data_IF_236262615115
#
_entry.id   IF_236262615115
#
_cell.length_a   1.000
_cell.length_b   1.000
_cell.length_c   1.000
_cell.angle_alpha   90.00
_cell.angle_beta   90.00
_cell.angle_gamma   90.00
#
_symmetry.space_group_name_H-M   'P 1'
#
loop_
_entity.id
_entity.type
_entity.pdbx_description
1 polymer ?
#
# COMPACT_ATOMS: atom_id res chain seq x y z
N UNK A 1 -5.84 28.18 10.09
CA UNK A 1 -7.25 27.72 10.14
C UNK A 1 -7.66 27.41 11.87
N UNK A 2 -8.36 28.15 12.51
CA UNK A 2 -8.70 27.57 13.63
C UNK A 2 -9.29 26.43 13.47
N UNK A 3 -9.50 25.16 13.97
CA UNK A 3 -10.11 23.96 13.94
C UNK A 3 -10.01 22.85 15.08
N UNK A 4 -11.03 22.29 15.32
CA UNK A 4 -11.17 21.48 16.90
C UNK A 4 -10.77 20.11 16.73
N UNK A 5 -10.61 19.38 15.55
CA UNK A 5 -10.11 18.15 15.42
C UNK A 5 -9.04 17.74 16.18
N UNK A 6 -8.97 16.61 16.93
CA UNK A 6 -7.91 16.16 17.75
C UNK A 6 -7.70 14.49 17.60
N UNK A 7 -6.64 14.34 16.94
CA UNK A 7 -5.80 13.22 16.67
C UNK A 7 -5.36 12.37 17.78
N UNK A 8 -5.67 11.00 18.21
CA UNK A 8 -4.95 10.55 19.40
C UNK A 8 -4.59 8.86 18.75
N UNK A 9 -3.02 8.29 19.53
CA UNK A 9 -3.46 6.98 19.49
C UNK A 9 -1.97 6.63 20.67
N UNK A 10 -2.29 5.60 22.04
CA UNK A 10 -1.54 5.66 22.48
C UNK A 10 -0.78 7.13 23.47
N UNK A 11 -0.06 7.48 23.77
CA UNK A 11 0.34 8.19 24.17
C UNK A 11 0.40 9.68 23.64
N UNK A 12 0.15 9.05 22.09
CA UNK A 12 0.39 10.60 21.31
C UNK A 12 -0.89 11.22 21.06
N UNK A 13 -0.65 12.54 21.02
CA UNK A 13 -1.64 13.53 20.69
C UNK A 13 -1.36 13.94 19.54
N UNK A 14 -1.81 14.97 19.03
CA UNK A 14 -2.30 15.55 18.15
C UNK A 14 -3.56 16.74 17.21
N UNK A 15 -3.24 17.59 18.79
CA UNK A 15 -4.46 18.48 19.36
C UNK A 15 -4.19 20.16 18.41
N UNK A 16 -5.55 20.77 18.18
CA UNK A 16 -5.49 22.00 17.49
C UNK A 16 -3.95 23.14 18.09
N UNK A 17 -3.64 23.56 17.25
CA UNK A 17 -2.33 24.62 17.66
C UNK A 17 -3.51 25.87 18.58
N UNK A 18 -3.26 26.42 19.01
CA UNK A 18 -3.80 27.71 19.78
C UNK A 18 -2.41 28.93 19.86
N UNK A 19 -2.70 30.01 20.16
CA UNK A 19 -1.70 30.96 20.27
C UNK A 19 -0.71 30.84 21.57
N UNK A 20 -1.32 30.26 22.53
CA UNK A 20 -0.99 30.06 23.74
C UNK A 20 0.16 28.77 23.56
N UNK A 21 0.59 27.94 22.55
CA UNK A 21 1.52 27.20 22.28
C UNK A 21 2.75 27.47 21.46
N UNK A 22 2.75 28.83 20.75
CA UNK A 22 3.07 29.38 19.70
C UNK A 22 4.93 29.54 20.48
N UNK A 23 4.63 30.16 21.81
CA UNK A 23 6.25 30.82 22.45
C UNK A 23 6.35 29.53 22.96
N UNK A 24 6.05 28.70 23.56
CA UNK A 24 6.54 27.20 24.10
C UNK A 24 7.29 26.51 22.57
N UNK A 25 6.58 26.08 21.90
CA UNK A 25 7.23 25.90 20.58
C UNK A 25 8.35 26.22 19.70
N UNK A 26 8.49 27.68 20.14
CA UNK A 26 9.48 28.51 19.14
C UNK A 26 10.53 28.29 20.48
N UNK A 27 10.62 28.32 21.77
CA UNK A 27 11.65 27.96 22.53
C UNK A 27 12.10 26.25 22.44
N UNK A 28 11.40 25.22 22.53
CA UNK A 28 12.01 23.91 22.11
C UNK A 28 12.13 23.90 20.69
N UNK A 29 11.90 24.91 19.54
CA UNK A 29 12.63 24.68 18.33
C UNK A 29 13.85 25.24 18.08
N UNK A 30 14.15 26.07 18.84
CA UNK A 30 15.25 26.89 19.16
C UNK A 30 16.16 26.12 19.71
N UNK A 31 15.87 25.22 21.22
CA UNK A 31 17.07 24.76 21.75
C UNK A 31 17.06 23.14 20.72
N UNK A 32 16.67 23.17 19.39
CA UNK A 32 17.00 21.86 18.55
C UNK A 32 17.06 22.24 17.15
N UNK A 33 17.47 23.58 16.89
CA UNK A 33 17.77 24.39 15.47
C UNK A 33 18.36 23.18 14.50
N UNK A 34 19.77 23.43 15.14
CA UNK A 34 20.53 22.31 14.35
C UNK A 34 19.73 21.20 13.33
N UNK A 35 19.33 20.55 14.85
CA UNK A 35 18.32 19.41 14.46
C UNK A 35 17.06 19.73 12.82
N UNK A 36 16.83 20.64 13.01
CA UNK A 36 15.38 21.20 12.24
C UNK A 36 16.36 21.93 11.15
N UNK A 37 17.69 22.37 10.59
CA UNK A 37 18.17 22.96 9.85
C UNK A 37 17.81 22.85 8.42
N UNK A 38 17.07 21.47 8.11
CA UNK A 38 16.82 21.13 6.69
C UNK A 38 15.08 21.42 6.83
N UNK A 39 14.27 21.60 7.92
CA UNK A 39 13.14 22.62 7.24
C UNK A 39 13.22 23.44 6.34
N UNK A 40 12.67 23.64 5.51
CA UNK A 40 12.42 25.29 4.56
C UNK A 40 12.66 26.53 5.23
N UNK A 41 11.63 26.96 6.26
CA UNK A 41 11.40 28.01 7.34
C UNK A 41 11.69 26.95 8.65
N UNK A 42 12.48 27.55 8.96
CA UNK A 42 12.75 27.69 11.16
C UNK A 42 11.73 27.52 11.52
N UNK A 43 11.30 26.99 12.05
CA UNK A 43 10.00 26.99 13.05
C UNK A 43 10.48 27.39 14.48
N UNK A 44 11.20 27.92 14.75
CA UNK A 44 11.77 29.00 15.96
C UNK A 44 11.15 30.53 16.11
N UNK A 45 10.37 30.79 14.99
CA UNK A 45 9.62 32.40 14.75
C UNK A 45 8.12 32.28 14.95
N UNK A 46 7.15 32.77 15.80
CA UNK A 46 6.11 33.25 15.94
C UNK A 46 5.46 33.07 14.63
N UNK A 47 5.76 33.80 13.36
CA UNK A 47 5.39 34.02 12.41
C UNK A 47 5.53 32.76 11.57
N UNK A 48 5.97 31.69 11.73
CA UNK A 48 6.02 30.14 11.26
C UNK A 48 4.99 29.65 11.80
N UNK A 49 4.35 29.66 13.02
CA UNK A 49 3.08 29.25 13.40
C UNK A 49 1.60 29.83 13.49
N UNK A 50 2.10 31.42 13.25
CA UNK A 50 0.60 32.69 13.16
C UNK A 50 0.22 32.23 11.29
N UNK A 51 1.21 32.13 10.58
CA UNK A 51 1.01 32.22 9.45
C UNK A 51 -0.22 30.98 9.27
N UNK A 52 0.12 29.98 9.81
CA UNK A 52 -0.68 28.80 9.68
C UNK A 52 -2.10 28.82 10.60
N UNK A 53 -1.75 29.57 11.61
CA UNK A 53 -3.55 29.82 12.71
C UNK A 53 -4.82 30.67 11.33
N UNK A 54 -3.72 31.53 10.83
CA UNK A 54 -4.57 32.28 9.68
C UNK A 54 -5.25 32.10 8.41
N UNK A 55 -4.20 30.93 7.61
CA UNK A 55 -4.49 30.31 6.17
C UNK A 55 -5.79 29.55 6.42
N UNK A 56 -6.46 29.36 5.30
CA UNK A 56 -7.81 28.54 5.77
C UNK A 56 -7.53 27.15 4.82
N UNK A 57 -6.32 27.46 3.82
CA UNK A 57 -5.66 25.77 3.43
C UNK A 57 -5.03 25.39 4.44
N UNK A 58 -4.69 25.39 5.36
CA UNK A 58 -3.99 24.63 7.37
C UNK A 58 -4.89 24.47 7.33
N UNK A 59 -4.56 23.15 8.95
CA UNK A 59 -4.87 22.20 9.45
C UNK A 59 -3.75 22.60 10.73
N UNK A 60 -3.68 23.23 11.68
CA UNK A 60 -2.09 23.25 12.31
C UNK A 60 -2.22 22.43 13.57
N UNK A 61 -1.05 21.15 14.25
CA UNK A 61 -1.15 20.67 14.82
C UNK A 61 -0.26 20.53 16.04
N UNK A 62 -0.24 20.71 17.38
CA UNK A 62 0.55 20.27 18.33
C UNK A 62 0.73 18.95 18.53
N UNK A 63 2.13 18.55 18.30
CA UNK A 63 2.41 16.87 18.78
C UNK A 63 2.91 17.08 20.34
N UNK A 64 2.11 16.10 20.92
CA UNK A 64 2.24 15.96 22.20
C UNK A 64 2.69 14.30 22.72
N UNK A 65 3.61 13.88 23.66
CA UNK A 65 3.75 12.64 23.62
C UNK A 65 3.45 12.37 24.64
N UNK A 66 3.01 11.79 25.57
CA UNK A 66 3.10 11.56 27.36
C UNK A 66 2.10 12.77 27.89
N UNK A 67 1.49 14.12 27.28
CA UNK A 67 1.78 15.27 27.60
C UNK A 67 2.42 16.21 27.62
N UNK A 68 3.66 15.67 26.81
CA UNK A 68 4.66 16.96 26.98
C UNK A 68 5.12 17.18 25.37
N UNK A 69 5.33 18.30 25.13
CA UNK A 69 5.83 19.04 23.91
C UNK A 69 6.44 18.28 23.10
N UNK A 70 6.67 17.97 21.99
CA UNK A 70 6.90 16.57 21.36
C UNK A 70 7.52 17.51 20.06
N UNK A 71 6.80 18.85 19.10
CA UNK A 71 6.89 19.10 18.26
C UNK A 71 5.70 19.86 17.52
N UNK A 72 5.61 19.97 16.35
CA UNK A 72 4.45 20.52 15.17
C UNK A 72 3.97 19.62 14.26
N UNK A 73 3.07 19.67 13.43
CA UNK A 73 2.15 18.96 12.30
C UNK A 73 1.07 19.62 11.79
N UNK A 74 1.20 19.70 10.23
CA UNK A 74 -0.21 20.31 9.57
C UNK A 74 -0.41 19.50 8.28
N UNK A 75 -1.83 19.67 8.52
CA UNK A 75 -2.32 19.32 7.15
C UNK A 75 -2.08 20.84 6.61
N UNK A 76 -1.65 21.05 5.15
CA UNK A 76 -1.48 22.09 4.33
C UNK A 76 -1.85 21.99 3.10
N UNK A 77 -2.02 23.14 2.38
CA UNK A 77 -2.01 22.68 0.78
C UNK A 77 -3.33 22.40 0.43
N UNK A 78 -4.29 22.12 1.03
CA UNK A 78 -5.65 21.79 1.43
C UNK A 78 -6.33 22.56 0.12
N UNK A 79 -6.80 21.51 -0.91
CA UNK A 79 -7.61 21.71 -2.61
C UNK A 79 -9.07 21.22 -2.38
N UNK A 80 -9.64 21.60 -1.30
CA UNK A 80 -11.19 20.86 -1.43
C UNK A 80 -11.83 20.33 -2.91
N UNK A 81 -11.29 21.51 -4.01
CA UNK A 81 -12.13 21.35 -4.79
C UNK A 81 -11.09 20.06 -5.92
N UNK A 82 -10.19 19.33 -5.52
CA UNK A 82 -9.66 18.58 -6.18
C UNK A 82 -9.27 17.20 -4.69
N UNK A 83 -10.01 17.11 -3.64
CA UNK A 83 -9.74 16.52 -2.76
C UNK A 83 -8.28 15.78 -2.28
N UNK A 84 -7.71 16.95 -2.68
CA UNK A 84 -5.83 17.13 -1.75
C UNK A 84 -5.29 17.58 -1.05
N UNK A 85 -4.64 17.11 -0.54
CA UNK A 85 -3.90 17.96 0.97
C UNK A 85 -1.91 17.42 1.12
N UNK A 86 -1.43 18.00 1.79
CA UNK A 86 -0.53 18.01 1.87
C UNK A 86 -0.44 17.88 3.47
N UNK A 87 0.51 16.84 3.57
CA UNK A 87 0.69 16.28 5.45
C UNK A 87 2.60 16.87 5.19
N UNK A 88 2.81 18.00 5.76
CA UNK A 88 4.26 18.88 6.02
C UNK A 88 4.41 19.43 7.05
N UNK A 89 5.33 20.00 7.04
CA UNK A 89 5.87 21.32 8.54
C UNK A 89 6.02 20.15 9.56
N UNK A 90 6.10 19.18 9.28
CA UNK A 90 6.14 18.08 10.46
C UNK A 90 8.09 18.34 11.05
N UNK A 91 8.33 18.72 12.47
CA UNK A 91 8.68 18.71 13.42
C UNK A 91 8.94 17.46 14.37
N UNK A 92 9.43 16.75 14.85
CA UNK A 92 9.55 16.47 16.08
C UNK A 92 11.32 16.61 16.77
N UNK A 93 11.23 16.59 18.21
CA UNK A 93 12.38 16.57 19.22
C UNK A 93 13.30 15.30 18.48
N UNK A 94 14.64 15.82 18.52
CA UNK A 94 15.71 14.50 18.81
C UNK A 94 14.94 13.51 19.13
N UNK A 95 14.88 13.38 20.31
CA UNK A 95 14.58 12.16 21.28
C UNK A 95 12.87 11.45 20.96
N UNK A 96 12.45 11.76 20.17
CA UNK A 96 11.29 11.50 19.11
C UNK A 96 11.69 10.66 18.01
N UNK A 97 12.87 10.83 17.55
CA UNK A 97 13.70 10.07 16.02
C UNK A 97 13.71 8.70 16.43
N UNK A 98 13.41 7.70 15.43
CA UNK A 98 13.48 6.47 15.38
C UNK A 98 12.53 5.82 16.64
N UNK A 99 12.08 6.51 17.47
CA UNK A 99 10.88 5.16 18.17
C UNK A 99 9.14 5.74 17.76
N UNK A 100 9.17 5.48 16.10
CA UNK A 100 8.26 5.12 15.61
C UNK A 100 6.74 6.27 15.70
N UNK A 101 7.55 7.83 16.23
CA UNK A 101 6.42 8.23 16.69
C UNK A 101 5.96 9.01 15.30
N UNK A 102 6.72 9.64 14.63
CA UNK A 102 6.24 9.79 13.15
C UNK A 102 5.74 8.75 12.47
N UNK A 103 5.51 7.43 12.83
CA UNK A 103 4.91 6.11 11.82
C UNK A 103 3.62 6.13 12.35
N UNK A 104 3.25 6.12 13.71
CA UNK A 104 1.83 6.69 14.43
C UNK A 104 1.56 7.83 14.26
N UNK A 105 2.13 8.87 14.01
CA UNK A 105 1.70 10.18 13.49
C UNK A 105 1.11 10.56 12.49
N UNK A 106 1.68 9.80 11.46
CA UNK A 106 1.36 10.28 9.82
C UNK A 106 0.02 8.58 9.82
N UNK A 107 -0.11 8.01 10.49
CA UNK A 107 -1.21 6.77 10.12
C UNK A 107 -2.58 7.60 11.02
N UNK A 108 -2.15 8.27 11.67
CA UNK A 108 -3.18 8.99 12.79
C UNK A 108 -3.67 9.91 11.12
N UNK A 109 -2.88 10.57 10.87
CA UNK A 109 -2.97 11.93 9.70
C UNK A 109 -3.42 11.32 8.59
N UNK A 110 -3.09 10.22 8.01
CA UNK A 110 -3.19 9.77 6.70
C UNK A 110 -5.12 8.98 6.57
N UNK A 111 -5.32 8.21 8.01
CA UNK A 111 -6.43 7.51 8.52
C UNK A 111 -7.21 8.38 8.23
N UNK A 112 -7.27 9.86 8.94
CA UNK A 112 -8.19 10.81 9.14
C UNK A 112 -8.37 11.48 7.30
N UNK A 113 -7.59 12.00 6.81
CA UNK A 113 -7.26 12.45 5.67
C UNK A 113 -8.54 11.45 4.59
N UNK A 114 -8.17 10.24 4.57
CA UNK A 114 -8.67 9.29 3.65
C UNK A 114 -9.93 8.94 3.84
N UNK A 115 -10.40 8.35 5.45
CA UNK A 115 -11.56 7.92 5.90
C UNK A 115 -12.70 8.95 5.75
N UNK A 116 -12.02 10.04 6.87
CA UNK A 116 -13.19 10.88 7.41
C UNK A 116 -13.32 12.33 6.39
N UNK A 117 -12.10 12.54 5.91
CA UNK A 117 -12.19 14.10 4.52
C UNK A 117 -12.39 13.81 3.10
N UNK A 118 -12.59 12.32 3.41
CA UNK A 118 -12.61 12.02 1.70
C UNK A 118 -11.19 12.53 0.70
N UNK A 119 -10.42 12.48 0.94
CA UNK A 119 -9.02 12.98 0.50
C UNK A 119 -9.35 12.17 -0.70
N UNK A 120 -8.82 12.20 -2.18
CA UNK A 120 -8.14 11.43 -3.24
C UNK A 120 -6.33 11.25 -3.33
N UNK A 121 -5.67 12.04 -2.46
CA UNK A 121 -4.43 11.92 -2.27
C UNK A 121 -4.04 13.03 -1.49
N UNK A 122 -2.87 12.57 -0.94
CA UNK A 122 -2.03 13.29 0.27
C UNK A 122 -0.91 13.17 -0.36
N UNK A 123 -0.29 14.53 -0.43
CA UNK A 123 1.22 14.68 -0.78
C UNK A 123 2.15 14.86 0.17
N UNK A 124 3.34 14.59 0.00
CA UNK A 124 4.58 14.46 0.83
C UNK A 124 5.87 15.58 0.56
N UNK A 125 5.98 16.28 1.11
CA UNK A 125 7.42 16.22 0.36
C UNK A 125 8.30 17.10 1.61
N UNK A 126 9.96 17.05 0.98
CA UNK A 126 11.09 17.29 1.55
C UNK A 126 12.26 17.95 0.87
N UNK A 127 13.11 18.33 1.10
CA UNK A 127 14.62 19.06 0.94
C UNK A 127 15.01 17.50 0.26
N UNK A 128 15.87 17.53 -1.42
CA UNK A 128 16.30 16.77 -1.50
C UNK A 128 17.60 15.76 -0.53
N UNK A 129 18.31 17.04 0.26
CA UNK A 129 19.09 16.81 0.78
C UNK A 129 18.86 16.14 2.44
N UNK A 130 17.65 16.16 2.71
CA UNK A 130 16.83 15.64 3.93
C UNK A 130 16.40 14.36 3.38
N UNK A 131 17.62 13.63 3.46
CA UNK A 131 17.78 12.04 3.17
C UNK A 131 17.06 10.93 4.33
N UNK A 132 17.02 12.12 6.06
CA UNK A 132 16.14 11.11 6.62
C UNK A 132 14.93 11.19 6.30
N UNK A 133 14.27 12.05 5.95
CA UNK A 133 13.06 12.48 5.46
C UNK A 133 12.49 11.84 4.67
N UNK A 134 13.50 11.60 3.17
CA UNK A 134 12.95 10.51 2.19
C UNK A 134 13.15 9.40 2.74
N UNK A 135 14.01 8.89 3.50
CA UNK A 135 14.13 7.18 4.36
C UNK A 135 12.42 7.22 4.89
N UNK A 136 11.87 8.00 5.86
CA UNK A 136 11.13 7.93 6.26
C UNK A 136 9.59 8.32 5.71
N UNK A 137 9.69 9.02 4.87
CA UNK A 137 8.29 8.83 3.68
C UNK A 137 8.09 7.68 3.05
N UNK A 138 9.13 7.49 2.36
CA UNK A 138 9.03 6.21 1.78
C UNK A 138 8.97 4.69 2.46
N UNK A 139 9.28 5.01 3.91
CA UNK A 139 9.34 3.84 4.73
C UNK A 139 7.27 4.06 4.97
N UNK A 140 6.94 5.05 5.00
CA UNK A 140 4.92 4.83 5.03
C UNK A 140 4.59 4.26 3.84
N UNK A 141 5.09 3.72 2.48
CA UNK A 141 4.37 3.66 1.04
C UNK A 141 4.22 4.49 0.20
N UNK A 142 4.57 5.35 0.30
CA UNK A 142 4.63 6.99 -0.21
C UNK A 142 5.19 6.55 -1.33
N UNK A 143 4.40 7.01 -2.51
CA UNK A 143 5.28 6.71 -3.54
C UNK A 143 6.10 8.25 -4.30
N UNK A 144 7.30 7.96 -4.59
CA UNK A 144 8.08 9.05 -5.14
C UNK A 144 8.16 9.44 -6.81
N UNK A 145 7.65 11.15 -7.29
CA UNK A 145 7.00 11.66 -7.78
C UNK A 145 8.07 11.53 -9.13
N UNK A 146 8.49 13.01 -8.50
CA UNK A 146 10.07 13.68 -8.70
C UNK A 146 10.66 14.41 -8.16
N UNK A 147 11.54 15.12 -9.03
CA UNK A 147 11.95 16.07 -7.98
C UNK A 147 11.73 17.68 -8.75
N UNK A 148 11.75 18.68 -7.62
CA UNK A 148 11.39 20.12 -8.88
C UNK A 148 12.98 20.42 -8.40
N UNK A 149 13.26 20.80 -9.41
CA UNK A 149 14.32 21.39 -9.24
C UNK A 149 14.07 23.17 -9.10
N UNK A 150 15.18 23.48 -8.22
CA UNK A 150 15.05 25.10 -7.72
C UNK A 150 13.85 25.28 -7.09
N UNK A 151 13.03 24.93 -6.39
CA UNK A 151 11.69 25.01 -6.27
C UNK A 151 11.58 25.97 -5.43
N UNK A 152 12.47 26.20 -4.22
CA UNK A 152 12.67 26.87 -2.92
C UNK A 152 13.96 27.63 -2.56
N UNK A 153 13.62 28.52 -1.70
CA UNK A 153 14.87 29.03 -0.77
C UNK A 153 15.02 28.29 0.19
N UNK A 154 16.13 28.07 0.84
CA UNK A 154 16.50 27.78 2.25
C UNK A 154 16.97 29.25 3.34
N UNK A 155 16.98 28.86 4.46
CA UNK A 155 17.68 29.87 5.37
C UNK A 155 18.36 30.90 5.08
N UNK A 156 19.38 29.68 4.17
CA UNK A 156 20.72 30.02 4.14
C UNK A 156 20.61 30.85 2.85
N UNK A 157 19.52 31.19 2.17
CA UNK A 157 19.61 31.73 1.10
C UNK A 157 19.67 30.69 -0.43
N UNK A 158 20.38 29.86 -0.25
CA UNK A 158 20.71 28.43 -1.41
C UNK A 158 19.26 28.63 -1.38
N UNK A 159 19.52 27.38 -2.65
CA UNK A 159 18.05 27.00 -3.93
C UNK A 159 17.95 25.20 -3.14
N UNK A 160 16.67 25.17 -3.07
CA UNK A 160 16.08 23.87 -2.52
C UNK A 160 15.58 23.25 -3.52
N UNK A 161 16.24 21.95 -4.35
CA UNK A 161 15.37 21.08 -4.57
C UNK A 161 14.46 20.03 -3.68
N UNK A 162 13.03 20.12 -4.08
CA UNK A 162 11.97 19.46 -3.56
C UNK A 162 11.66 17.87 -3.84
N UNK A 163 12.00 16.77 -3.46
CA UNK A 163 11.71 15.64 -3.71
C UNK A 163 9.84 15.50 -3.24
N UNK A 164 9.23 15.02 -4.01
CA UNK A 164 7.70 15.21 -3.98
C UNK A 164 7.00 13.74 -4.07
N UNK A 165 6.01 13.21 -3.13
CA UNK A 165 5.78 11.95 -2.67
C UNK A 165 4.56 11.96 -2.74
N UNK A 166 3.60 10.72 -2.73
CA UNK A 166 1.89 10.85 -2.78
C UNK A 166 1.90 9.28 -1.92
N UNK A 167 0.28 9.61 -1.60
CA UNK A 167 -0.53 8.00 -1.34
C UNK A 167 -1.83 8.62 -1.83
N UNK A 168 -2.44 7.99 -2.40
CA UNK A 168 -3.94 8.13 -3.22
C UNK A 168 -4.18 7.37 -2.79
N UNK A 169 -6.09 7.36 -3.12
CA UNK A 169 -6.68 6.49 -1.76
C UNK A 169 -6.95 5.61 -2.15
N UNK A 170 -6.71 4.78 -3.66
CA UNK A 170 -6.90 3.50 -3.50
C UNK A 170 -5.07 2.43 -3.32
N UNK A 171 -4.39 3.76 -2.86
CA UNK A 171 -2.98 2.84 -1.85
C UNK A 171 -3.26 3.09 -0.79
N UNK A 172 -4.24 3.59 -0.29
CA UNK A 172 -4.86 3.71 1.13
C UNK A 172 -4.49 2.72 2.19
N UNK A 173 -5.69 1.75 1.22
CA UNK A 173 -5.92 0.40 2.22
C UNK A 173 -4.77 -0.46 2.67
N UNK A 174 -3.44 -0.47 1.88
CA UNK A 174 -2.62 -1.12 1.81
C UNK A 174 -1.22 -0.35 2.80
N UNK A 175 -1.23 1.33 2.38
CA UNK A 175 -0.06 1.71 3.46
C UNK A 175 -1.23 1.58 4.53
N UNK A 176 -2.02 1.63 4.92
CA UNK A 176 -3.16 1.92 6.17
C UNK A 176 -2.70 0.45 7.06
N UNK A 177 -2.69 -0.85 6.17
CA UNK A 177 -2.03 -1.80 7.24
C UNK A 177 -1.11 -2.40 7.36
N UNK A 178 0.22 -1.81 6.58
CA UNK A 178 1.67 -1.48 6.66
C UNK A 178 1.85 -0.46 7.84
N UNK A 179 0.59 0.56 8.17
CA UNK A 179 1.16 1.24 8.78
C UNK A 179 0.95 0.88 10.54
N UNK A 180 -0.76 0.13 10.52
CA UNK A 180 -1.22 -0.62 11.50
C UNK A 180 -0.33 -1.40 12.58
N UNK A 181 0.29 -2.50 11.29
CA UNK A 181 1.11 -3.23 11.46
C UNK A 181 0.17 -4.52 12.12
N UNK A 182 -1.25 -4.22 11.08
CA UNK A 182 -2.23 -5.30 10.99
C UNK A 182 -1.60 -6.32 9.49
N UNK A 183 -1.53 -7.93 10.38
CA UNK A 183 -1.30 -8.74 9.51
C UNK A 183 -2.18 -8.29 8.04
N UNK A 184 -1.30 -8.16 7.02
CA UNK A 184 -2.27 -8.29 5.69
C UNK A 184 -2.67 -9.82 5.30
N UNK A 185 -3.58 -9.77 5.05
CA UNK A 185 -4.06 -11.20 4.34
C UNK A 185 -3.02 -12.02 3.65
N UNK A 186 -2.71 -13.02 3.66
CA UNK A 186 -1.43 -13.64 3.11
C UNK A 186 -1.97 -13.63 1.44
N UNK A 187 -1.47 -12.50 0.68
CA UNK A 187 -1.78 -13.05 -0.74
C UNK A 187 -2.13 -14.33 -1.56
N UNK A 188 -1.06 -15.29 -1.40
CA UNK A 188 -1.35 -16.62 -1.80
C UNK A 188 -2.40 -17.41 -1.44
N UNK A 189 -2.83 -17.12 0.17
CA UNK A 189 -4.06 -17.94 0.49
C UNK A 189 -5.24 -16.92 0.09
N UNK A 190 -5.42 -15.95 -0.36
CA UNK A 190 -6.29 -14.85 -0.55
C UNK A 190 -6.89 -15.24 -1.92
N UNK A 191 -5.82 -15.32 -3.16
CA UNK A 191 -6.33 -15.96 -4.37
C UNK A 191 -6.28 -17.43 -4.39
N UNK A 192 -5.56 -18.21 -3.22
CA UNK A 192 -5.84 -19.17 -3.67
C UNK A 192 -6.87 -20.04 -3.17
N UNK A 193 -7.51 -19.58 -2.36
CA UNK A 193 -8.84 -19.89 -1.74
C UNK A 193 -9.95 -19.71 -2.53
N UNK A 194 -10.06 -18.43 -3.49
CA UNK A 194 -10.90 -18.40 -4.49
C UNK A 194 -10.50 -19.55 -6.06
N UNK A 195 -9.23 -19.43 -5.76
CA UNK A 195 -8.79 -20.64 -7.03
C UNK A 195 -9.73 -21.99 -7.02
N UNK A 196 -9.89 -22.35 -5.34
CA UNK A 196 -10.13 -23.62 -5.21
C UNK A 196 -11.90 -23.37 -5.17
N UNK A 197 -12.48 -22.36 -5.24
CA UNK A 197 -13.67 -22.12 -5.63
C UNK A 197 -14.27 -22.32 -6.97
N UNK A 198 -13.14 -22.06 -7.79
CA UNK A 198 -13.43 -22.32 -8.96
C UNK A 198 -13.32 -23.81 -9.24
N UNK A 199 -12.05 -24.41 -8.65
CA UNK A 199 -12.18 -26.21 -8.90
C UNK A 199 -13.56 -26.69 -7.92
N UNK A 200 -13.70 -26.19 -7.18
CA UNK A 200 -15.07 -26.56 -6.19
C UNK A 200 -16.51 -26.47 -7.50
N UNK A 201 -16.91 -25.47 -8.31
CA UNK A 201 -17.51 -25.24 -8.91
C UNK A 201 -17.24 -25.89 -10.34
N UNK A 202 -15.82 -26.53 -11.10
CA UNK A 202 -16.13 -27.19 -12.12
C UNK A 202 -16.44 -28.61 -11.30
N UNK A 203 -16.22 -29.25 -10.16
CA UNK A 203 -16.57 -30.21 -9.56
C UNK A 203 -17.91 -30.34 -9.38
N UNK A 204 -18.76 -29.43 -8.86
CA UNK A 204 -20.30 -29.63 -8.61
C UNK A 204 -21.12 -29.44 -10.47
N UNK A 205 -20.01 -28.71 -11.22
CA UNK A 205 -20.93 -28.38 -12.49
C UNK A 205 -21.79 -27.01 -12.39
N UNK A 206 -20.88 -26.22 -11.04
CA UNK A 206 -21.75 -25.06 -11.06
C UNK A 206 -21.32 -23.77 -11.81
N UNK A 207 -21.65 -24.06 -13.20
CA UNK A 207 -21.52 -22.42 -13.74
C UNK A 207 -21.85 -21.23 -13.28
N UNK A 208 -22.60 -21.09 -12.67
CA UNK A 208 -23.19 -19.95 -11.86
C UNK A 208 -22.38 -19.26 -10.73
N UNK A 209 -21.82 -20.38 -9.74
CA UNK A 209 -20.36 -20.42 -8.84
C UNK A 209 -19.09 -19.67 -9.86
N UNK A 210 -18.72 -20.38 -10.87
CA UNK A 210 -17.70 -20.14 -11.17
C UNK A 210 -17.61 -18.77 -12.10
N UNK A 211 -18.60 -18.31 -13.32
CA UNK A 211 -18.77 -17.38 -13.93
C UNK A 211 -19.09 -16.13 -12.87
N UNK A 212 -19.17 -16.28 -11.57
CA UNK A 212 -19.37 -14.97 -10.73
C UNK A 212 -17.52 -15.24 -10.09
N UNK A 213 -16.74 -15.93 -10.03
CA UNK A 213 -15.65 -15.29 -9.93
C UNK A 213 -14.65 -14.65 -11.35
N UNK A 214 -14.92 -14.72 -12.26
CA UNK A 214 -14.55 -14.45 -13.30
C UNK A 214 -15.36 -12.52 -13.69
N UNK A 215 -14.12 -12.11 -14.04
CA UNK A 215 -14.39 -10.70 -15.10
C UNK A 215 -15.05 -10.89 -16.35
N UNK A 216 -15.88 -9.63 -16.37
CA UNK A 216 -16.72 -9.61 -17.78
C UNK A 216 -15.70 -9.77 -18.93
N UNK A 217 -14.10 -9.24 -18.68
CA UNK A 217 -13.45 -9.36 -19.83
C UNK A 217 -12.26 -10.31 -19.66
N UNK A 218 -12.98 -11.17 -19.34
CA UNK A 218 -12.04 -12.46 -18.66
C UNK A 218 -11.22 -13.24 -20.13
N UNK A 219 -10.49 -13.39 -20.09
CA UNK A 219 -9.40 -14.33 -21.34
C UNK A 219 -8.89 -15.46 -20.54
N UNK A 220 -9.86 -16.95 -21.29
CA UNK A 220 -9.13 -18.46 -20.92
C UNK A 220 -8.22 -18.47 -22.22
N UNK A 221 -7.34 -19.40 -21.92
CA UNK A 221 -6.07 -19.92 -22.88
C UNK A 221 -6.05 -21.48 -22.42
N UNK A 222 -6.37 -22.19 -23.54
CA UNK A 222 -6.05 -23.59 -23.03
C UNK A 222 -5.88 -24.40 -24.15
N UNK A 223 -5.57 -25.48 -24.55
CA UNK A 223 -5.21 -25.94 -25.35
C UNK A 223 -5.98 -26.06 -25.95
N UNK A 224 -7.28 -26.19 -26.38
CA UNK A 224 -8.59 -26.27 -27.42
C UNK A 224 -8.78 -24.85 -27.76
N UNK A 225 -8.07 -23.98 -27.34
CA UNK A 225 -8.47 -22.22 -27.91
C UNK A 225 -8.58 -21.24 -26.86
N UNK A 226 -8.70 -20.29 -27.28
CA UNK A 226 -9.59 -19.24 -26.16
C UNK A 226 -10.85 -19.02 -25.51
N UNK A 227 -10.89 -18.95 -24.52
CA UNK A 227 -12.41 -18.63 -24.30
C UNK A 227 -12.54 -17.40 -23.61
N UNK A 228 -13.42 -16.78 -23.72
CA UNK A 228 -14.18 -15.10 -22.90
C UNK A 228 -15.12 -16.22 -21.62
N UNK A 229 -15.37 -15.05 -20.43
CA UNK A 229 -16.01 -15.39 -19.45
C UNK A 229 -17.35 -16.56 -19.76
N UNK A 230 -18.25 -16.18 -20.74
CA UNK A 230 -19.42 -17.34 -21.06
C UNK A 230 -19.25 -18.34 -21.82
N UNK A 231 -18.28 -18.85 -22.41
CA UNK A 231 -17.81 -19.91 -23.15
C UNK A 231 -17.00 -20.55 -22.41
N UNK A 232 -16.20 -19.83 -21.40
CA UNK A 232 -15.81 -21.14 -20.06
C UNK A 232 -16.93 -21.36 -19.37
N UNK A 233 -17.47 -20.53 -18.81
CA UNK A 233 -18.61 -21.12 -17.46
C UNK A 233 -19.88 -22.42 -18.65
N UNK A 234 -19.99 -22.03 -19.80
CA UNK A 234 -20.95 -23.27 -20.76
C UNK A 234 -20.02 -24.18 -20.93
N UNK A 235 -18.98 -23.92 -20.44
CA UNK A 235 -18.54 -25.66 -20.47
C UNK A 235 -18.95 -26.86 -19.45
N UNK A 236 -19.62 -26.04 -18.20
CA UNK A 236 -20.39 -26.62 -16.89
C UNK A 236 -21.65 -27.39 -17.56
N UNK A 237 -22.35 -26.50 -18.68
CA UNK A 237 -23.26 -26.75 -18.64
C UNK A 237 -23.76 -28.42 -19.28
N UNK A 238 -23.32 -29.12 -19.28
CA UNK A 238 -23.16 -31.05 -19.51
C UNK A 238 -23.16 -31.10 -18.02
N UNK A 239 -22.49 -30.57 -16.83
CA UNK A 239 -22.65 -31.32 -15.51
C UNK A 239 -20.83 -31.11 -15.44
N UNK A 240 -20.54 -31.81 -14.32
CA UNK A 240 -18.92 -31.24 -13.89
C UNK A 240 -18.53 -31.84 -14.42
N UNK A 241 -17.19 -31.15 -14.90
CA UNK A 241 -15.81 -31.25 -16.03
C UNK A 241 -15.14 -31.94 -14.82
N UNK A 242 -14.53 -32.03 -13.94
CA UNK A 242 -13.88 -32.85 -12.57
C UNK A 242 -14.57 -33.81 -11.53
N UNK A 243 -13.88 -34.58 -11.38
CA UNK A 243 -14.39 -35.60 -10.10
C UNK A 243 -13.64 -35.19 -9.30
N UNK A 244 -12.05 -35.41 -9.26
CA UNK A 244 -11.28 -35.07 -7.93
C UNK A 244 -10.54 -34.17 -8.55
N UNK A 245 -9.72 -33.74 -7.80
CA UNK A 245 -8.22 -32.85 -8.15
C UNK A 245 -7.14 -32.54 -6.75
N UNK A 246 -6.33 -32.11 -6.83
CA UNK A 246 -5.44 -31.75 -5.63
C UNK A 246 -4.40 -30.26 -6.58
N UNK A 247 -4.39 -29.38 -5.87
CA UNK A 247 -3.68 -28.07 -5.84
C UNK A 247 -2.28 -28.39 -5.36
N UNK A 248 -1.16 -28.02 -5.88
CA UNK A 248 0.26 -28.13 -5.48
C UNK A 248 0.88 -26.84 -5.97
N UNK A 249 2.23 -27.02 -5.69
CA UNK A 249 3.36 -26.25 -6.00
C UNK A 249 3.15 -24.64 -6.13
N UNK A 250 2.04 -24.35 -5.15
CA UNK A 250 1.57 -22.77 -5.27
C UNK A 250 2.67 -21.55 -5.49
N UNK A 251 2.60 -20.70 -6.18
CA UNK A 251 3.65 -19.47 -6.35
C UNK A 251 2.71 -18.42 -6.53
N UNK A 252 2.49 -16.77 -6.27
CA UNK A 252 2.33 -16.08 -6.31
C UNK A 252 3.22 -14.77 -6.28
N UNK A 253 2.72 -14.14 -7.40
CA UNK A 253 3.39 -12.78 -7.66
C UNK A 253 2.68 -11.38 -7.24
N UNK A 254 3.15 -10.34 -6.90
CA UNK A 254 1.95 -8.99 -7.15
C UNK A 254 2.62 -8.16 -7.98
N UNK A 255 1.95 -8.06 -9.20
CA UNK A 255 2.20 -8.20 -10.70
C UNK A 255 2.29 -6.02 -10.20
N UNK A 256 0.91 -5.31 -9.63
CA UNK A 256 0.61 -4.27 -8.96
C UNK A 256 -0.22 -3.93 -8.13
N UNK A 257 -0.94 -3.04 -6.81
CA UNK A 257 -1.60 -2.69 -6.42
C UNK A 257 -2.68 -3.36 -6.64
N UNK A 258 -3.56 -4.64 -6.29
CA UNK A 258 -4.64 -5.12 -6.39
C UNK A 258 -4.70 -6.12 -6.99
N UNK A 259 -3.45 -6.35 -7.71
CA UNK A 259 -3.36 -7.34 -9.20
C UNK A 259 -2.36 -8.20 -8.46
N UNK A 260 -2.85 -9.74 -8.19
CA UNK A 260 -2.04 -10.79 -7.92
C UNK A 260 -1.92 -11.70 -9.43
N UNK A 261 -0.82 -12.27 -9.38
CA UNK A 261 -0.58 -13.99 -10.10
C UNK A 261 -0.77 -15.29 -9.56
N UNK A 262 -0.90 -16.24 -9.79
CA UNK A 262 -0.63 -16.87 -9.17
C UNK A 262 -0.45 -18.50 -10.19
N UNK A 263 0.18 -18.99 -9.83
CA UNK A 263 0.84 -19.98 -10.76
C UNK A 263 0.97 -21.62 -9.81
N UNK A 264 0.70 -22.22 -10.32
CA UNK A 264 0.31 -23.80 -9.48
C UNK A 264 0.53 -25.01 -10.10
N UNK A 265 0.23 -26.00 -9.86
CA UNK A 265 0.11 -27.51 -10.51
C UNK A 265 -1.31 -28.07 -9.79
N UNK A 266 -2.40 -27.73 -11.23
CA UNK A 266 -3.10 -29.18 -10.69
C UNK A 266 -3.09 -30.74 -10.93
N UNK A 267 -3.57 -31.29 -10.29
CA UNK A 267 -3.92 -32.90 -10.99
C UNK A 267 -5.12 -33.35 -11.04
N UNK A 268 -5.71 -33.37 -11.99
CA UNK A 268 -7.58 -34.08 -11.38
C UNK A 268 -7.71 -35.01 -12.29
N UNK A 269 -9.38 -35.57 -12.34
CA UNK A 269 -9.56 -36.33 -13.51
C UNK A 269 -11.17 -35.87 -13.82
N UNK A 270 -11.67 -36.73 -14.79
CA UNK A 270 -12.63 -36.16 -15.45
C UNK A 270 -13.87 -37.25 -14.86
N UNK A 271 -15.24 -36.98 -14.62
CA UNK A 271 -16.06 -37.85 -14.08
C UNK A 271 -16.60 -39.03 -14.84
N UNK A 272 -15.92 -38.84 -16.25
CA UNK A 272 -16.35 -39.77 -17.46
C UNK A 272 -15.15 -41.13 -17.24
N UNK A 273 -13.90 -40.29 -16.94
CA UNK A 273 -12.49 -41.17 -16.96
C UNK A 273 -11.27 -41.14 -15.88
N UNK A 274 -11.26 -42.84 -15.97
CA UNK A 274 -10.08 -42.17 -14.50
C UNK A 274 -8.39 -41.67 -15.09
N UNK A 275 -8.49 -41.24 -16.17
CA UNK A 275 -7.00 -40.54 -16.39
C UNK A 275 -6.95 -39.77 -15.87
N UNK A 276 -5.66 -39.45 -14.82
CA UNK A 276 -5.16 -38.44 -14.39
C UNK A 276 -4.39 -37.32 -15.24
N UNK A 277 -4.93 -35.99 -15.11
CA UNK A 277 -4.50 -34.78 -15.88
C UNK A 277 -3.42 -34.48 -15.26
N UNK A 278 -2.62 -33.58 -15.46
CA UNK A 278 -2.04 -33.01 -14.93
C UNK A 278 -1.29 -31.46 -15.28
N UNK A 279 -1.49 -30.40 -15.07
CA UNK A 279 -1.29 -28.89 -15.82
C UNK A 279 -1.33 -27.98 -14.41
N UNK A 280 -0.05 -27.02 -15.29
CA UNK A 280 0.29 -25.61 -14.98
C UNK A 280 -0.45 -24.99 -15.46
N UNK A 281 -1.15 -24.39 -14.06
CA UNK A 281 -1.92 -23.33 -14.04
C UNK A 281 -1.41 -22.16 -13.72
N UNK A 282 -2.07 -21.29 -15.01
CA UNK A 282 -1.50 -19.82 -13.99
C UNK A 282 -2.94 -18.68 -14.52
N UNK A 283 -2.85 -18.06 -13.51
CA UNK A 283 -4.20 -16.90 -13.26
C UNK A 283 -4.08 -15.77 -12.91
N UNK A 284 -4.48 -14.59 -13.73
CA UNK A 284 -4.66 -13.63 -12.84
C UNK A 284 -5.60 -12.88 -11.96
N UNK A 285 -5.45 -12.21 -10.62
CA UNK A 285 -6.57 -12.31 -10.03
C UNK A 285 -6.43 -10.58 -10.01
N UNK A 286 -7.67 -9.67 -9.98
CA UNK A 286 -7.62 -8.51 -9.54
C UNK A 286 -8.86 -8.14 -8.67
N UNK A 287 -8.37 -7.17 -7.82
CA UNK A 287 -9.20 -6.40 -7.14
C UNK A 287 -10.21 -5.73 -7.83
N UNK A 288 -11.55 -5.76 -7.55
CA UNK A 288 -12.13 -4.65 -7.68
C UNK A 288 -13.47 -4.51 -6.65
N UNK A 289 -12.55 -3.70 -5.73
CA UNK A 289 -13.65 -3.19 -4.64
C UNK A 289 -13.21 -4.10 -3.57
N UNK A 290 -14.57 -4.39 -2.79
CA UNK A 290 -13.97 -5.83 -1.75
C UNK A 290 -13.52 -7.06 -2.25
N UNK A 291 -14.12 -7.36 -3.78
CA UNK A 291 -13.71 -8.50 -4.19
C UNK A 291 -13.09 -8.92 -4.91
N UNK A 292 -12.38 -10.02 -5.19
CA UNK A 292 -11.51 -9.91 -6.59
C UNK A 292 -12.00 -11.02 -7.20
N UNK A 293 -11.35 -10.74 -8.86
CA UNK A 293 -12.29 -11.40 -9.96
C UNK A 293 -10.90 -12.10 -10.52
N UNK A 294 -10.93 -12.85 -11.22
CA UNK A 294 -9.83 -13.66 -12.06
C UNK A 294 -9.87 -13.23 -13.74
N UNK A 295 -8.92 -12.66 -14.35
CA UNK A 295 -9.00 -11.76 -15.38
C UNK A 295 -8.29 -12.36 -16.44
N UNK A 296 -8.01 -13.69 -15.97
CA UNK A 296 -6.90 -14.24 -16.84
C UNK A 296 -6.82 -15.81 -16.39
N UNK A 297 -6.48 -16.76 -17.34
CA UNK A 297 -6.81 -18.02 -16.78
C UNK A 297 -5.75 -18.89 -18.04
N UNK A 298 -4.62 -19.61 -17.92
CA UNK A 298 -3.85 -20.34 -18.55
C UNK A 298 -3.86 -21.81 -18.54
N UNK A 299 -3.79 -22.54 -19.02
CA UNK A 299 -3.66 -24.07 -18.60
C UNK A 299 -2.43 -24.31 -19.77
N UNK A 300 -1.22 -25.03 -18.76
CA UNK A 300 -0.25 -25.57 -19.96
C UNK A 300 0.12 -27.17 -19.31
N UNK A 301 -0.40 -28.08 -20.33
CA UNK A 301 -0.01 -29.44 -20.14
C UNK A 301 1.31 -29.52 -19.75
N UNK A 302 1.24 -30.52 -18.72
CA UNK A 302 2.81 -30.47 -18.02
C UNK A 302 2.77 -32.03 -18.58
N UNK A 303 3.83 -32.87 -19.48
CA UNK A 303 4.57 -33.87 -19.70
C UNK A 303 5.37 -33.98 -18.72
N UNK A 304 5.18 -34.73 -17.61
CA UNK A 304 5.95 -35.24 -16.62
C UNK A 304 7.07 -36.41 -16.90
N UNK A 305 7.73 -36.37 -17.12
CA UNK A 305 9.20 -37.19 -17.48
C UNK A 305 9.75 -36.91 -16.14
N UNK A 306 10.01 -38.15 -15.41
CA UNK A 306 10.74 -37.87 -14.23
C UNK A 306 12.30 -37.63 -14.75
N UNK A 307 12.56 -36.57 -14.87
CA UNK A 307 13.98 -36.56 -14.35
C UNK A 307 14.34 -35.81 -12.73
N UNK A 308 15.03 -36.74 -12.09
CA UNK A 308 15.60 -36.27 -10.85
C UNK A 308 16.88 -35.15 -11.33
N UNK A 309 16.89 -34.37 -11.23
CA UNK A 309 18.43 -33.27 -10.60
C UNK A 309 18.98 -33.78 -9.30
N UNK A 310 18.89 -34.54 -8.75
CA UNK A 310 20.42 -34.65 -7.69
C UNK A 310 21.56 -34.02 -8.04
N UNK A 311 21.37 -32.66 -8.11
CA UNK A 311 22.91 -32.54 -8.34
C UNK A 311 23.49 -32.05 -6.70
N UNK A 312 24.15 -33.26 -6.52
CA UNK A 312 25.15 -33.24 -5.15
C UNK A 312 26.48 -32.44 -5.27
N UNK A 313 26.51 -31.36 -5.19
CA UNK A 313 27.78 -30.45 -5.06
C UNK A 313 29.16 -31.18 -4.03
N UNK A 314 29.55 -32.34 -4.63
CA UNK A 314 30.55 -32.78 -4.07
C UNK A 314 31.83 -31.82 -4.15
N UNK A 315 32.15 -30.75 -2.52
CA UNK A 315 32.90 -30.23 -2.14
C UNK A 315 34.39 -31.51 -2.47
N UNK A 316 35.26 -31.04 -3.55
CA UNK A 316 36.74 -31.86 -3.78
C UNK A 316 37.75 -31.14 -2.82
N UNK A 317 37.85 -31.34 -1.70
CA UNK A 317 39.38 -30.77 -1.28
C UNK A 317 40.53 -31.16 -1.67
N UNK A 318 41.31 -30.88 -2.71
CA UNK A 318 43.14 -30.61 -2.36
C UNK A 318 43.92 -30.06 -3.42
N UNK A 319 45.02 -29.38 -2.32
CA UNK A 319 46.41 -29.20 -2.84
C UNK A 319 46.37 -27.35 -3.09
#
# INVERSE_FOLDING_TARGET
MKHDLTLQGGALTLRPLTEADIQPLCDLASAHAEALRLMGTPPNTPDYYRGALTDPAQMAFVVEVGGKLAGSTRYGDIRAAHSGLEIGWTWLTPEHWRTGTNRRMKLLMLRHAFEEMGMERVQLKTDLLNTRSQRAIEGLGAVREGVLRSHMRRADGTMRDTVMYSVTRSEWPEVGARLSGEARPDPLQTVLDLEKQVWEALKNGDAEADRRLLSEDFLGVYAAGRAGREAHAAQLGAGPSVATYTLSAEQVRTLAPGLLLLSYRAEFTAPDSPDLHRVLVTSIWQQRGETWVNVFSQDTESQDTESHDTESHVNGASA
#
